data_IF_284216222072
#
_entry.id   IF_284216222072
#
_cell.length_a   1.000
_cell.length_b   1.000
_cell.length_c   1.000
_cell.angle_alpha   90.00
_cell.angle_beta   90.00
_cell.angle_gamma   90.00
#
_symmetry.space_group_name_H-M   'P 1'
#
loop_
_entity.id
_entity.type
_entity.pdbx_description
1 polymer ?
#
# COMPACT_ATOMS: atom_id res chain seq x y z
N UNK A 1 26.77 11.81 -20.58
CA UNK A 1 25.85 12.04 -21.68
C UNK A 1 24.85 10.45 -22.07
N UNK A 2 24.22 9.88 -21.10
CA UNK A 2 23.74 8.72 -21.56
C UNK A 2 22.13 8.49 -21.71
N UNK A 3 21.32 8.73 -22.70
CA UNK A 3 19.90 8.47 -22.97
C UNK A 3 19.10 8.05 -21.85
N UNK A 4 18.57 9.12 -21.48
CA UNK A 4 17.09 8.33 -20.74
C UNK A 4 16.06 7.32 -21.61
N UNK A 5 16.28 6.06 -21.01
CA UNK A 5 15.23 5.46 -22.00
C UNK A 5 13.79 6.00 -21.59
N UNK A 6 12.83 5.96 -22.50
CA UNK A 6 11.57 6.39 -21.86
C UNK A 6 11.20 5.37 -22.29
N UNK A 7 10.74 4.32 -21.35
CA UNK A 7 9.73 3.35 -21.24
C UNK A 7 8.67 3.46 -22.03
N UNK A 8 8.15 2.80 -23.12
CA UNK A 8 7.20 3.03 -24.10
C UNK A 8 6.51 2.15 -22.89
N UNK A 9 5.27 3.37 -22.02
CA UNK A 9 3.93 2.70 -21.74
C UNK A 9 3.45 2.96 -22.63
N UNK A 10 2.13 1.64 -22.86
CA UNK A 10 1.17 1.45 -23.61
C UNK A 10 0.59 2.07 -24.89
N UNK A 11 0.79 1.96 -26.00
CA UNK A 11 0.28 3.17 -27.10
C UNK A 11 -1.07 3.49 -26.95
N UNK A 12 -1.26 4.29 -26.55
CA UNK A 12 -3.32 4.76 -26.50
C UNK A 12 -3.64 4.85 -27.71
N UNK A 13 -4.48 4.29 -27.82
CA UNK A 13 -5.15 4.28 -29.33
C UNK A 13 -5.86 5.59 -28.80
N UNK A 14 -5.66 6.72 -30.29
CA UNK A 14 -6.30 7.62 -30.59
C UNK A 14 -7.87 7.76 -30.49
N UNK A 15 -8.47 8.31 -29.32
CA UNK A 15 -10.13 8.63 -30.06
C UNK A 15 -10.86 7.63 -28.46
N UNK A 16 -9.88 7.36 -27.91
CA UNK A 16 -10.87 6.51 -26.68
C UNK A 16 -11.25 7.30 -25.82
N UNK A 17 -12.81 7.05 -24.92
CA UNK A 17 -13.10 7.97 -23.58
C UNK A 17 -13.14 7.03 -23.01
N UNK A 18 -12.82 7.50 -21.39
CA UNK A 18 -12.80 6.62 -20.32
C UNK A 18 -13.66 6.96 -19.37
N UNK A 19 -14.89 5.87 -18.80
CA UNK A 19 -15.91 5.98 -17.78
C UNK A 19 -15.85 5.29 -16.52
N UNK A 20 -16.41 5.80 -15.82
CA UNK A 20 -16.69 5.04 -14.52
C UNK A 20 -17.97 4.82 -14.38
N UNK A 21 -18.27 3.65 -14.24
CA UNK A 21 -19.72 3.28 -13.42
C UNK A 21 -19.96 3.79 -12.27
N UNK A 22 -21.16 4.74 -11.82
CA UNK A 22 -21.70 5.72 -10.69
C UNK A 22 -22.60 4.78 -9.82
N UNK A 23 -23.12 3.80 -10.50
CA UNK A 23 -24.56 3.18 -9.57
C UNK A 23 -23.90 1.59 -9.27
N UNK A 24 -24.20 1.74 -8.37
CA UNK A 24 -24.37 0.32 -7.83
C UNK A 24 -25.58 -0.56 -9.05
N UNK A 25 -24.80 -1.52 -9.54
CA UNK A 25 -25.43 -2.21 -10.83
C UNK A 25 -27.13 -2.10 -10.80
N UNK A 26 -27.78 -1.70 -12.24
CA UNK A 26 -29.23 -2.19 -12.33
C UNK A 26 -29.18 -3.66 -12.34
N UNK A 27 -30.35 -3.69 -11.69
CA UNK A 27 -31.22 -5.30 -11.70
C UNK A 27 -31.52 -6.06 -13.01
N UNK A 28 -31.47 -5.09 -14.23
CA UNK A 28 -31.64 -5.71 -15.38
C UNK A 28 -30.45 -5.75 -16.28
N UNK A 29 -29.09 -5.58 -15.65
CA UNK A 29 -27.85 -6.24 -16.68
C UNK A 29 -27.13 -7.63 -16.13
N UNK A 30 -28.25 -8.73 -16.12
CA UNK A 30 -27.82 -10.52 -16.31
C UNK A 30 -26.82 -10.78 -14.70
N UNK A 31 -27.15 -11.86 -14.63
CA UNK A 31 -26.32 -12.23 -13.34
C UNK A 31 -24.45 -11.97 -13.69
N UNK A 32 -24.11 -12.11 -14.73
CA UNK A 32 -22.66 -11.93 -14.78
C UNK A 32 -21.90 -10.70 -15.04
N UNK A 33 -22.55 -9.80 -14.43
CA UNK A 33 -22.22 -8.49 -14.01
C UNK A 33 -22.35 -8.25 -12.31
N UNK A 34 -22.56 -9.49 -11.75
CA UNK A 34 -22.65 -9.15 -10.09
C UNK A 34 -21.53 -8.18 -9.90
N UNK A 35 -21.85 -7.01 -8.55
CA UNK A 35 -20.54 -6.47 -8.55
C UNK A 35 -19.71 -5.34 -8.89
N UNK A 36 -20.09 -5.26 -10.47
CA UNK A 36 -19.14 -4.76 -10.99
C UNK A 36 -18.97 -3.17 -10.89
N UNK A 37 -18.14 -2.78 -9.78
CA UNK A 37 -17.78 -1.27 -9.72
C UNK A 37 -16.93 -0.99 -10.82
N UNK A 38 -17.08 -0.72 -12.12
CA UNK A 38 -15.89 -0.74 -12.93
C UNK A 38 -15.64 0.52 -13.50
N UNK A 39 -14.14 0.62 -14.14
CA UNK A 39 -14.09 0.83 -15.42
C UNK A 39 -14.32 0.78 -16.69
N UNK A 40 -14.70 1.90 -17.27
CA UNK A 40 -14.72 1.13 -18.86
C UNK A 40 -14.28 1.94 -20.52
N UNK A 41 -13.80 1.35 -20.84
CA UNK A 41 -12.93 2.07 -22.70
C UNK A 41 -14.17 1.65 -23.55
N UNK A 42 -14.37 3.21 -24.40
CA UNK A 42 -15.24 2.96 -25.73
C UNK A 42 -14.35 3.40 -26.53
N UNK A 43 -14.09 2.85 -28.30
CA UNK A 43 -13.89 2.84 -29.23
C UNK A 43 -14.51 4.17 -29.63
N UNK A 44 -15.48 5.18 -29.55
CA UNK A 44 -16.03 5.97 -30.82
C UNK A 44 -16.90 6.83 -29.85
N UNK A 45 -17.14 7.91 -30.30
CA UNK A 45 -18.08 8.91 -29.52
C UNK A 45 -18.99 9.25 -30.60
N UNK A 46 -18.98 8.92 -31.99
CA UNK A 46 -20.00 9.32 -33.08
C UNK A 46 -21.22 8.14 -33.29
N UNK A 47 -21.18 7.18 -32.16
CA UNK A 47 -22.44 6.05 -31.86
C UNK A 47 -23.29 6.75 -31.01
N UNK A 48 -23.63 8.20 -30.25
CA UNK A 48 -23.91 8.77 -28.90
C UNK A 48 -25.62 8.41 -29.27
N UNK A 49 -26.49 7.99 -30.15
CA UNK A 49 -27.61 8.38 -30.38
C UNK A 49 -28.63 7.61 -29.36
N UNK A 50 -28.13 6.48 -29.48
CA UNK A 50 -28.56 5.65 -28.64
C UNK A 50 -28.64 5.61 -26.94
N UNK A 51 -29.43 5.33 -25.62
CA UNK A 51 -29.55 5.24 -24.52
C UNK A 51 -28.36 4.31 -24.19
N UNK A 52 -27.76 3.27 -24.29
CA UNK A 52 -26.90 2.96 -24.41
C UNK A 52 -25.26 2.94 -24.69
N UNK A 53 -24.23 2.73 -24.52
CA UNK A 53 -22.99 3.07 -24.56
C UNK A 53 -22.45 1.24 -24.84
N UNK A 54 -21.85 1.06 -26.00
CA UNK A 54 -20.72 -0.50 -25.83
C UNK A 54 -19.33 0.13 -24.92
N UNK A 55 -19.38 -0.41 -24.16
CA UNK A 55 -17.73 -0.11 -23.45
C UNK A 55 -17.34 -1.59 -23.23
N UNK A 56 -16.15 -2.14 -23.19
CA UNK A 56 -15.41 -2.60 -22.31
C UNK A 56 -14.31 -2.40 -21.17
N UNK A 57 -14.68 -3.17 -20.58
CA UNK A 57 -14.75 -3.82 -18.73
C UNK A 57 -12.99 -3.95 -18.49
N UNK A 58 -12.39 -3.08 -17.67
CA UNK A 58 -11.14 -3.60 -17.40
C UNK A 58 -10.80 -5.38 -17.46
N UNK A 59 -11.72 -6.02 -16.91
CA UNK A 59 -11.63 -7.48 -17.41
C UNK A 59 -11.59 -8.11 -19.07
N UNK A 60 -11.67 -7.13 -19.44
CA UNK A 60 -12.11 -7.36 -21.24
C UNK A 60 -13.71 -7.70 -21.26
N UNK A 61 -14.24 -7.30 -20.67
CA UNK A 61 -15.84 -8.07 -20.79
C UNK A 61 -16.66 -6.60 -21.99
N UNK A 62 -17.21 -7.42 -22.58
CA UNK A 62 -18.07 -6.26 -23.96
C UNK A 62 -19.71 -6.20 -22.91
N UNK A 63 -20.02 -4.82 -22.61
CA UNK A 63 -21.49 -4.47 -22.00
C UNK A 63 -21.72 -3.38 -22.89
N UNK A 64 -23.06 -3.27 -22.61
CA UNK A 64 -24.31 -2.14 -23.16
C UNK A 64 -24.52 -1.26 -21.68
N UNK A 65 -24.20 -0.54 -21.70
CA UNK A 65 -24.32 0.74 -20.47
C UNK A 65 -25.18 1.82 -20.47
N UNK A 66 -26.05 1.55 -19.85
CA UNK A 66 -26.83 2.74 -19.70
C UNK A 66 -26.07 4.07 -19.30
N UNK A 67 -26.56 5.26 -20.04
CA UNK A 67 -25.26 6.50 -20.33
C UNK A 67 -25.45 7.04 -19.06
N UNK A 68 -26.99 6.89 -18.71
CA UNK A 68 -27.17 7.68 -16.82
C UNK A 68 -26.61 7.38 -15.90
N UNK A 69 -25.95 5.92 -15.69
CA UNK A 69 -25.37 5.43 -14.73
C UNK A 69 -23.38 5.09 -15.30
N UNK A 70 -23.07 6.29 -15.89
CA UNK A 70 -21.69 6.26 -16.15
C UNK A 70 -21.00 7.64 -16.39
N UNK A 71 -20.48 7.72 -15.55
CA UNK A 71 -19.61 9.39 -15.83
C UNK A 71 -18.19 9.57 -16.85
N UNK A 72 -18.29 10.74 -17.62
CA UNK A 72 -16.82 10.58 -18.74
C UNK A 72 -15.82 10.78 -17.40
N UNK A 73 -14.77 10.22 -17.75
CA UNK A 73 -13.42 10.95 -17.06
C UNK A 73 -12.63 11.38 -18.49
N UNK A 74 -12.25 12.29 -17.29
CA UNK A 74 -10.49 12.90 -18.24
C UNK A 74 -9.39 11.78 -18.01
N UNK A 75 -8.13 11.79 -18.87
CA UNK A 75 -6.78 10.77 -18.57
C UNK A 75 -6.39 10.73 -17.81
N UNK A 76 -5.92 11.92 -16.97
CA UNK A 76 -5.59 12.06 -15.49
C UNK A 76 -6.96 10.88 -14.20
N UNK A 77 -7.74 11.77 -14.25
CA UNK A 77 -8.97 10.90 -13.53
C UNK A 77 -8.97 9.43 -13.35
N UNK A 78 -8.75 9.02 -15.00
CA UNK A 78 -8.60 7.32 -15.27
C UNK A 78 -7.73 6.96 -14.59
N UNK A 79 -6.75 7.33 -14.28
CA UNK A 79 -5.16 6.98 -14.21
C UNK A 79 -4.86 6.72 -12.63
N UNK A 80 -5.53 7.96 -11.93
CA UNK A 80 -5.55 7.70 -10.54
C UNK A 80 -6.73 6.46 -10.12
N UNK A 81 -7.38 6.25 -10.88
CA UNK A 81 -8.62 5.39 -10.23
C UNK A 81 -8.36 4.47 -10.62
N UNK A 82 -7.79 4.09 -12.03
CA UNK A 82 -6.89 2.69 -12.38
C UNK A 82 -6.30 2.06 -11.33
N UNK A 83 -4.96 2.40 -10.78
CA UNK A 83 -4.63 1.67 -9.43
C UNK A 83 -5.49 1.31 -8.46
N UNK A 84 -6.83 1.86 -8.32
CA UNK A 84 -7.44 0.99 -7.21
C UNK A 84 -8.04 -0.33 -7.13
N UNK A 85 -7.56 -1.22 -6.66
CA UNK A 85 -8.11 -2.54 -7.08
C UNK A 85 -9.39 -3.39 -6.18
N UNK A 86 -9.90 -1.51 -5.57
CA UNK A 86 -11.66 -2.11 -5.45
C UNK A 86 -12.42 -1.54 -6.05
N UNK A 87 -13.57 -2.12 -6.56
CA UNK A 87 -14.33 -0.78 -6.78
C UNK A 87 -15.17 -0.20 -6.11
N UNK A 88 -15.50 -0.81 -5.22
CA UNK A 88 -16.51 0.45 -4.03
C UNK A 88 -15.46 1.21 -3.55
N UNK A 89 -14.03 1.06 -3.04
CA UNK A 89 -13.18 2.20 -3.09
C UNK A 89 -12.77 3.21 -3.85
N UNK A 90 -12.97 2.68 -5.20
CA UNK A 90 -12.80 3.41 -6.48
C UNK A 90 -13.73 4.56 -6.76
N UNK A 91 -15.16 3.87 -6.22
CA UNK A 91 -15.64 4.87 -6.84
C UNK A 91 -15.99 6.09 -5.75
N UNK A 92 -15.82 5.45 -4.29
CA UNK A 92 -15.68 6.30 -3.47
C UNK A 92 -14.82 7.18 -3.44
N UNK A 93 -13.61 7.00 -3.89
CA UNK A 93 -12.53 8.05 -4.16
C UNK A 93 -12.73 8.74 -5.43
N UNK A 94 -13.41 8.49 -6.16
CA UNK A 94 -14.02 9.19 -7.75
C UNK A 94 -15.18 9.81 -7.12
N UNK A 95 -15.86 9.88 -6.20
CA UNK A 95 -17.21 11.03 -5.96
C UNK A 95 -16.29 12.04 -4.93
N UNK A 96 -15.35 12.23 -4.32
CA UNK A 96 -14.66 12.91 -3.28
C UNK A 96 -13.70 13.86 -4.33
N UNK A 97 -14.46 15.01 -4.36
CA UNK A 97 -13.65 16.42 -5.14
C UNK A 97 -12.41 16.52 -4.81
N UNK A 98 -12.57 16.35 -3.46
CA UNK A 98 -10.93 17.02 -2.84
C UNK A 98 -9.90 16.52 -3.00
N UNK A 99 -10.11 14.62 -2.64
CA UNK A 99 -9.01 13.53 -2.99
C UNK A 99 -8.71 13.56 -4.60
N UNK A 100 -9.62 13.37 -5.15
CA UNK A 100 -9.40 14.04 -7.10
C UNK A 100 -8.41 14.97 -6.87
N UNK A 101 -8.55 16.25 -6.22
CA UNK A 101 -7.66 17.12 -6.67
C UNK A 101 -6.30 16.99 -5.88
N UNK A 102 -6.75 16.39 -4.57
CA UNK A 102 -4.76 15.96 -3.95
C UNK A 102 -4.77 14.88 -5.05
N UNK A 103 -5.25 14.12 -5.53
CA UNK A 103 -4.16 13.57 -6.62
C UNK A 103 -3.45 14.08 -7.99
N UNK A 104 -4.20 14.78 -8.38
CA UNK A 104 -4.18 15.37 -9.44
C UNK A 104 -3.00 16.81 -9.04
N UNK A 105 -2.76 17.24 -7.80
CA UNK A 105 -2.12 18.35 -7.19
C UNK A 105 -0.39 17.87 -6.99
N UNK A 106 -0.50 16.64 -6.11
CA UNK A 106 0.51 15.94 -5.47
C UNK A 106 1.68 15.98 -6.42
N UNK A 107 3.08 15.91 -5.81
CA UNK A 107 3.98 15.85 -7.08
C UNK A 107 5.04 15.55 -5.81
N UNK A 108 6.32 15.27 -6.40
CA UNK A 108 7.42 14.95 -6.06
C UNK A 108 7.88 15.86 -5.29
N UNK A 109 8.00 15.71 -3.40
CA UNK A 109 8.50 16.89 -2.67
C UNK A 109 6.84 17.09 -2.21
N UNK A 110 6.09 16.74 -2.37
CA UNK A 110 4.67 16.89 -1.31
C UNK A 110 4.82 15.72 -0.08
N UNK A 111 4.53 16.64 0.86
CA UNK A 111 4.51 15.97 1.99
C UNK A 111 2.61 14.88 2.33
N UNK A 112 2.87 13.93 2.48
CA UNK A 112 1.28 12.78 2.50
C UNK A 112 1.66 12.42 3.87
N UNK A 113 0.36 12.22 4.23
CA UNK A 113 -0.31 10.69 5.02
C UNK A 113 -0.35 9.77 4.16
N UNK A 114 0.01 8.31 4.77
CA UNK A 114 -0.58 7.14 4.28
C UNK A 114 -0.62 6.27 5.02
N UNK A 115 -1.94 6.11 4.57
CA UNK A 115 -2.98 5.11 5.13
C UNK A 115 -2.71 3.60 5.16
N UNK A 116 -2.98 2.78 5.89
CA UNK A 116 -2.24 0.76 5.74
C UNK A 116 -3.19 0.43 7.26
N UNK A 117 -3.09 -0.64 6.37
CA UNK A 117 -3.60 -2.22 7.15
C UNK A 117 -2.81 -2.61 8.18
N UNK A 118 -1.37 -2.04 7.83
CA UNK A 118 -0.47 -2.83 8.84
C UNK A 118 -0.01 -2.06 10.14
N UNK A 119 -0.57 -0.98 10.61
CA UNK A 119 -0.22 -0.34 11.27
C UNK A 119 -1.94 0.30 11.93
N UNK A 120 -1.67 0.90 13.33
CA UNK A 120 -3.02 1.76 13.92
C UNK A 120 -3.18 2.78 13.29
N UNK A 121 -2.18 3.79 12.76
CA UNK A 121 -2.24 4.91 12.28
C UNK A 121 -1.90 4.88 10.70
N UNK A 122 -1.62 6.13 10.46
CA UNK A 122 -1.21 6.59 8.81
C UNK A 122 0.39 6.80 8.71
N UNK A 123 1.16 6.37 8.26
CA UNK A 123 2.00 7.05 8.03
C UNK A 123 2.60 8.16 7.58
N UNK A 124 3.90 9.50 7.72
CA UNK A 124 3.84 10.37 7.09
C UNK A 124 5.18 9.66 6.10
N UNK A 125 5.36 10.25 5.11
CA UNK A 125 6.41 10.69 4.19
C UNK A 125 6.45 11.62 3.18
N UNK A 126 7.00 11.51 1.83
CA UNK A 126 7.40 12.31 0.99
C UNK A 126 7.31 11.33 -0.29
N UNK A 127 6.29 12.16 -1.07
CA UNK A 127 6.41 11.53 -2.76
C UNK A 127 7.92 11.62 -3.14
N UNK A 128 8.31 10.56 -3.86
CA UNK A 128 9.35 10.96 -4.87
C UNK A 128 8.95 10.13 -6.10
N UNK A 129 7.93 9.72 -6.01
CA UNK A 129 7.58 9.15 -7.64
C UNK A 129 5.97 9.35 -7.63
N UNK A 130 5.97 9.69 -8.82
CA UNK A 130 3.87 9.78 -9.63
C UNK A 130 4.22 9.59 -10.96
N UNK A 131 3.90 8.21 -11.04
CA UNK A 131 3.60 7.92 -12.44
C UNK A 131 3.19 5.99 -12.27
N UNK A 132 3.14 5.42 -13.51
CA UNK A 132 3.27 4.14 -13.47
C UNK A 132 3.90 3.50 -13.50
N UNK A 133 3.56 2.09 -12.86
CA UNK A 133 3.82 1.09 -12.00
C UNK A 133 4.03 -0.10 -13.41
N UNK A 134 4.84 -1.15 -13.57
CA UNK A 134 4.42 -2.03 -14.91
C UNK A 134 3.32 -2.96 -14.04
N UNK A 135 2.66 -3.27 -14.94
CA UNK A 135 0.74 -4.67 -14.94
C UNK A 135 1.94 -5.63 -14.08
N UNK A 136 0.80 -6.06 -13.06
CA UNK A 136 1.26 -8.15 -12.92
C UNK A 136 0.96 -8.29 -15.00
N UNK A 137 1.92 -9.58 -14.59
CA UNK A 137 2.08 -9.94 -15.94
C UNK A 137 0.32 -11.18 -16.00
N UNK A 138 -0.01 -10.18 -17.38
CA UNK A 138 -1.38 -10.76 -17.80
C UNK A 138 -2.86 -9.59 -17.55
N UNK A 139 -1.90 -8.40 -17.09
CA UNK A 139 -2.65 -7.26 -16.81
C UNK A 139 -2.28 -6.00 -18.24
N UNK A 140 -2.51 -6.85 -19.17
CA UNK A 140 -1.32 -5.61 -19.50
C UNK A 140 -1.75 -4.53 -20.54
N UNK A 141 -3.33 -4.39 -19.86
CA UNK A 141 -3.71 -3.02 -20.78
C UNK A 141 -3.81 -2.00 -19.97
N UNK A 142 -3.81 -2.10 -18.73
CA UNK A 142 -4.41 -1.29 -17.64
C UNK A 142 -3.23 -0.93 -16.56
N UNK A 143 -2.78 0.04 -16.71
CA UNK A 143 -1.37 0.83 -15.83
C UNK A 143 -2.27 2.31 -15.07
N UNK A 144 -2.43 1.86 -13.78
CA UNK A 144 -2.86 3.12 -13.03
C UNK A 144 -1.72 3.84 -12.60
N UNK A 145 -1.96 4.94 -12.56
CA UNK A 145 -0.80 5.72 -11.49
C UNK A 145 -0.40 5.45 -10.17
N UNK A 146 0.44 5.13 -9.84
CA UNK A 146 1.01 5.21 -8.39
C UNK A 146 1.88 6.30 -8.07
N UNK A 147 1.99 6.54 -6.35
CA UNK A 147 2.84 7.36 -6.14
C UNK A 147 3.57 6.54 -5.02
N UNK A 148 5.06 6.40 -5.04
CA UNK A 148 6.32 6.50 -4.22
C UNK A 148 6.86 7.17 -3.09
N UNK A 149 6.62 6.66 -2.30
CA UNK A 149 6.46 8.08 -0.92
C UNK A 149 7.64 7.17 -0.01
N UNK A 150 8.64 8.22 0.08
CA UNK A 150 9.63 7.60 0.74
C UNK A 150 8.95 8.05 2.30
N UNK A 151 9.25 6.98 3.23
CA UNK A 151 8.64 7.61 4.41
C UNK A 151 10.04 8.09 5.54
N UNK A 152 9.41 8.88 6.21
CA UNK A 152 9.95 9.95 7.35
C UNK A 152 10.72 9.13 7.94
N UNK A 153 11.81 9.33 9.05
CA UNK A 153 12.36 8.61 9.45
C UNK A 153 12.44 7.70 10.51
N UNK A 154 11.64 8.24 11.51
CA UNK A 154 10.86 7.46 12.49
C UNK A 154 9.76 6.32 11.79
N UNK A 155 9.52 6.55 10.90
CA UNK A 155 8.45 5.54 10.10
C UNK A 155 9.16 4.34 9.00
N UNK A 156 10.89 4.38 8.93
CA UNK A 156 11.61 3.85 8.27
C UNK A 156 11.69 2.41 8.25
N UNK A 157 11.59 1.80 7.43
CA UNK A 157 11.56 0.05 7.62
C UNK A 157 10.30 -1.06 7.57
N UNK A 158 9.24 0.07 7.99
CA UNK A 158 7.56 0.36 7.61
C UNK A 158 6.82 -0.17 6.64
N UNK A 159 7.90 0.19 5.42
CA UNK A 159 7.80 0.19 4.12
C UNK A 159 7.50 -1.34 4.01
N UNK A 160 7.89 -1.17 2.44
CA UNK A 160 7.66 -2.68 1.74
C UNK A 160 9.02 -2.86 0.72
N UNK A 161 9.75 -1.30 0.43
CA UNK A 161 10.90 -1.57 -0.45
C UNK A 161 11.67 -0.51 -0.11
N UNK A 162 12.97 -0.27 -0.82
CA UNK A 162 14.03 0.41 -0.59
C UNK A 162 13.86 1.71 -1.72
N UNK A 163 12.95 1.79 -2.41
CA UNK A 163 12.31 2.77 -3.72
C UNK A 163 12.38 1.49 -5.03
N UNK A 164 13.14 0.34 -5.10
CA UNK A 164 12.37 -0.81 -5.82
C UNK A 164 11.20 -1.26 -6.26
N UNK A 165 10.51 -1.00 -7.38
CA UNK A 165 9.86 -2.22 -7.74
C UNK A 165 9.81 -3.14 -9.31
N UNK A 166 9.92 -4.17 -8.64
CA UNK A 166 10.08 -5.06 -10.25
C UNK A 166 11.36 -4.96 -10.82
N UNK A 167 12.44 -5.22 -9.95
CA UNK A 167 13.73 -5.38 -10.74
C UNK A 167 14.76 -3.64 -11.12
N UNK A 168 13.50 -2.41 -10.97
CA UNK A 168 13.68 -1.28 -11.39
C UNK A 168 13.53 -0.87 -10.44
N UNK A 169 14.59 -0.10 -9.78
CA UNK A 169 14.55 1.45 -8.71
C UNK A 169 13.66 2.89 -9.71
N UNK A 170 13.05 3.16 -8.85
CA UNK A 170 12.22 4.17 -9.33
C UNK A 170 12.78 5.38 -8.07
N UNK A 171 13.18 5.47 -7.12
CA UNK A 171 13.75 6.00 -6.49
C UNK A 171 14.77 5.57 -5.27
N UNK A 172 15.87 5.56 -4.24
CA UNK A 172 16.54 5.05 -3.22
C UNK A 172 16.28 5.72 -2.17
N UNK A 173 15.95 4.58 -1.05
CA UNK A 173 16.06 5.24 0.35
C UNK A 173 16.44 4.16 1.22
N UNK A 174 16.65 3.97 2.70
CA UNK A 174 16.74 2.66 3.55
C UNK A 174 16.16 1.52 3.59
N UNK A 175 15.97 0.67 3.70
CA UNK A 175 16.03 -1.01 3.92
C UNK A 175 14.53 -0.17 4.10
N UNK A 176 13.21 -1.22 3.71
CA UNK A 176 11.77 -0.63 3.78
C UNK A 176 11.17 0.35 3.75
N UNK A 177 12.14 1.31 3.57
CA UNK A 177 11.44 2.88 4.05
C UNK A 177 10.59 3.58 2.67
N UNK A 178 10.83 2.63 1.67
CA UNK A 178 9.61 3.01 0.66
C UNK A 178 8.51 2.31 0.30
N UNK A 179 7.34 3.15 -0.09
CA UNK A 179 5.59 2.36 -0.15
C UNK A 179 5.67 2.74 -1.69
N UNK A 180 4.92 1.90 -2.44
CA UNK A 180 3.94 2.27 -3.62
C UNK A 180 2.42 2.39 -3.36
N UNK A 181 1.86 3.17 -3.50
CA UNK A 181 0.66 3.41 -3.54
C UNK A 181 -0.41 3.96 -4.23
N UNK A 182 -1.63 3.62 -4.52
CA UNK A 182 -2.86 4.28 -5.23
C UNK A 182 -3.30 5.48 -4.22
N UNK A 183 -4.08 6.24 -5.49
CA UNK A 183 -4.31 7.71 -4.79
C UNK A 183 -5.77 7.40 -3.14
N UNK A 184 -6.08 6.10 -3.24
CA UNK A 184 -6.83 5.72 -1.84
C UNK A 184 -6.33 5.32 -0.92
N UNK A 185 -4.93 5.56 -0.39
CA UNK A 185 -4.23 5.18 0.01
C UNK A 185 -3.44 6.58 0.85
N UNK A 186 -3.11 7.77 0.15
CA UNK A 186 -2.89 9.45 0.58
C UNK A 186 -3.36 10.46 0.69
N UNK A 187 -2.83 11.11 1.74
CA UNK A 187 -3.66 12.14 1.40
C UNK A 187 -2.47 13.37 1.73
N UNK A 188 -3.06 14.73 0.79
CA UNK A 188 -1.99 15.93 0.67
C UNK A 188 -2.06 16.30 2.48
N UNK A 189 -0.76 16.46 2.89
CA UNK A 189 -0.55 17.23 4.42
C UNK A 189 -0.45 18.75 4.28
N UNK A 190 -0.12 19.58 2.95
CA UNK A 190 0.34 20.53 3.21
C UNK A 190 -0.96 21.40 2.55
N UNK A 191 -2.27 20.72 2.28
CA UNK A 191 -3.43 22.03 2.17
C UNK A 191 -3.93 22.51 3.04
N UNK A 192 -4.16 23.79 2.64
CA UNK A 192 -4.56 24.63 3.73
C UNK A 192 -5.50 24.24 4.85
N UNK A 193 -6.47 22.93 4.43
CA UNK A 193 -7.31 22.20 5.21
C UNK A 193 -6.55 20.90 6.23
N UNK A 194 -5.29 20.90 6.10
CA UNK A 194 -4.41 20.11 6.58
C UNK A 194 -4.21 19.41 7.82
N UNK A 195 -4.80 20.67 8.45
CA UNK A 195 -5.04 20.37 10.08
C UNK A 195 -5.43 19.26 10.52
N UNK A 196 -5.56 18.11 9.72
CA UNK A 196 -6.31 16.65 10.38
C UNK A 196 -5.19 15.85 10.99
N UNK A 197 -5.96 15.98 12.35
CA UNK A 197 -5.23 15.69 13.64
C UNK A 197 -3.86 14.39 13.14
N UNK A 198 -2.74 14.61 13.31
CA UNK A 198 -2.19 13.04 13.74
C UNK A 198 -3.26 12.21 14.00
N UNK A 199 -3.22 11.03 13.10
CA UNK A 199 -4.06 10.12 12.94
C UNK A 199 -3.91 9.53 14.51
N UNK A 200 -5.12 9.00 15.06
CA UNK A 200 -4.80 8.78 16.75
C UNK A 200 -4.24 6.85 16.58
N UNK A 201 -3.00 6.88 17.27
CA UNK A 201 -2.00 6.12 16.93
C UNK A 201 -0.83 6.39 16.40
N UNK A 202 -0.50 7.48 15.84
CA UNK A 202 0.79 7.12 15.48
C UNK A 202 1.95 7.55 16.62
N UNK A 203 1.80 8.14 18.06
CA UNK A 203 2.57 8.13 18.87
C UNK A 203 2.61 6.68 19.67
N UNK A 204 1.19 5.82 18.93
CA UNK A 204 1.49 4.39 19.04
C UNK A 204 2.93 3.82 18.60
N UNK A 205 3.34 4.38 17.49
CA UNK A 205 3.98 3.59 16.76
C UNK A 205 5.44 4.30 16.67
N UNK A 206 5.30 5.37 17.27
CA UNK A 206 6.99 6.21 17.45
C UNK A 206 7.45 5.74 18.84
N UNK A 207 6.22 5.38 19.53
CA UNK A 207 6.89 4.84 21.19
C UNK A 207 7.34 3.13 21.09
N UNK A 208 7.28 2.72 20.30
CA UNK A 208 7.51 1.40 19.75
C UNK A 208 8.70 1.02 20.74
N UNK A 209 9.05 -0.01 21.70
CA UNK A 209 10.38 -0.54 21.89
C UNK A 209 11.03 -0.68 21.14
N UNK A 210 11.19 -1.38 20.13
CA UNK A 210 11.84 -2.01 18.63
C UNK A 210 11.25 -1.26 17.21
N UNK A 211 12.18 -0.92 16.47
CA UNK A 211 12.38 -0.86 15.18
C UNK A 211 12.26 -1.74 14.33
N UNK A 212 12.03 -1.52 12.98
CA UNK A 212 12.65 -2.69 12.06
C UNK A 212 14.41 -2.10 11.57
N UNK A 213 15.35 -3.71 11.75
CA UNK A 213 16.44 -3.32 11.82
C UNK A 213 17.46 -3.33 13.13
N UNK A 214 16.54 -2.91 14.64
CA UNK A 214 16.76 -3.44 15.61
C UNK A 214 17.38 -4.86 16.02
N UNK A 215 18.63 -4.88 17.27
CA UNK A 215 18.95 -6.01 17.32
C UNK A 215 18.47 -6.11 18.23
N UNK A 216 17.81 -7.66 18.83
CA UNK A 216 16.41 -7.83 19.29
C UNK A 216 17.37 -9.15 20.49
N UNK A 217 17.13 -9.51 21.86
CA UNK A 217 17.08 -10.25 22.31
C UNK A 217 15.52 -11.01 22.97
N UNK A 218 15.78 -12.60 22.53
CA UNK A 218 14.30 -12.85 22.95
C UNK A 218 14.85 -13.88 23.87
N UNK A 219 14.50 -13.25 25.43
CA UNK A 219 15.12 -14.08 26.70
C UNK A 219 14.28 -14.77 27.29
N UNK A 220 13.65 -16.05 27.72
CA UNK A 220 12.95 -16.44 28.01
C UNK A 220 14.01 -17.48 29.11
N UNK A 221 13.31 -18.55 29.74
CA UNK A 221 13.76 -19.17 31.00
C UNK A 221 14.38 -20.87 29.95
N UNK A 222 14.23 -20.56 28.17
CA UNK A 222 14.43 -21.74 27.97
C UNK A 222 15.89 -20.96 27.16
N UNK A 223 15.78 -19.76 26.39
CA UNK A 223 16.93 -19.20 25.44
C UNK A 223 17.32 -17.92 25.55
N UNK A 224 18.39 -17.63 25.01
CA UNK A 224 18.58 -16.23 25.29
C UNK A 224 19.56 -16.07 23.11
N UNK A 225 18.49 -15.66 22.97
CA UNK A 225 18.61 -16.06 21.33
C UNK A 225 18.18 -14.40 20.57
N UNK A 226 19.14 -14.16 20.00
CA UNK A 226 19.89 -12.73 19.54
C UNK A 226 19.35 -12.64 17.89
N UNK A 227 18.95 -11.46 17.24
CA UNK A 227 18.15 -11.39 15.92
C UNK A 227 17.81 -10.17 15.85
N UNK A 228 17.51 -9.88 14.08
CA UNK A 228 17.30 -8.46 13.58
C UNK A 228 16.07 -8.76 13.48
N UNK A 229 15.34 -6.88 13.82
CA UNK A 229 13.58 -7.19 13.24
C UNK A 229 13.78 -6.65 12.19
N UNK A 230 12.69 -7.71 11.35
CA UNK A 230 12.74 -7.43 10.01
C UNK A 230 10.75 -7.41 9.31
N UNK A 231 10.20 -6.94 10.28
CA UNK A 231 9.08 -7.05 10.13
C UNK A 231 8.50 -6.45 11.79
N UNK A 232 7.21 -5.07 11.06
CA UNK A 232 6.43 -4.78 12.34
C UNK A 232 4.97 -4.77 12.00
N UNK A 233 3.80 -4.89 12.62
CA UNK A 233 2.70 -4.53 12.09
C UNK A 233 2.03 -5.68 12.96
N UNK A 234 0.52 -5.16 12.58
CA UNK A 234 -0.70 -6.45 12.29
C UNK A 234 -0.68 -7.59 11.89
N UNK A 235 -1.04 -8.62 12.54
CA UNK A 235 -1.50 -10.07 11.22
C UNK A 235 -2.56 -9.99 10.62
N UNK A 236 -2.33 -10.02 9.66
CA UNK A 236 -3.30 -10.26 8.66
C UNK A 236 -4.72 -10.80 9.09
N UNK A 237 -4.89 -11.89 10.02
CA UNK A 237 -5.69 -12.41 10.35
C UNK A 237 -6.67 -11.62 12.19
N UNK A 238 -5.89 -10.60 12.59
CA UNK A 238 -5.92 -9.89 13.65
C UNK A 238 -7.29 -9.58 13.22
N UNK A 239 -8.42 -10.14 13.41
CA UNK A 239 -10.37 -9.64 13.43
C UNK A 239 -10.52 -8.99 14.24
N UNK A 240 -10.08 -8.15 15.85
CA UNK A 240 -10.39 -7.22 16.71
C UNK A 240 -10.73 -5.73 16.03
N UNK A 241 -11.93 -5.76 16.28
CA UNK A 241 -12.54 -4.49 16.31
C UNK A 241 -12.16 -3.11 16.54
N UNK A 242 -11.38 -3.06 17.71
CA UNK A 242 -10.63 -2.07 18.27
C UNK A 242 -9.78 -2.49 18.05
N UNK A 243 -8.43 -1.09 16.93
CA UNK A 243 -7.37 -1.52 16.77
C UNK A 243 -6.41 -1.31 18.19
N UNK A 244 -6.82 -0.83 19.13
CA UNK A 244 -6.17 -0.48 20.40
C UNK A 244 -5.83 -2.36 20.73
N UNK A 245 -6.91 -3.00 20.89
CA UNK A 245 -6.82 -4.42 21.22
C UNK A 245 -5.70 -5.08 20.41
N UNK A 246 -5.28 -4.63 19.09
CA UNK A 246 -4.75 -5.50 18.16
C UNK A 246 -3.29 -5.01 18.36
N UNK A 247 -2.40 -6.42 18.51
CA UNK A 247 -0.87 -6.36 18.90
C UNK A 247 -0.03 -6.18 17.78
N UNK A 248 0.70 -5.22 18.02
CA UNK A 248 1.79 -5.36 16.74
C UNK A 248 2.92 -6.03 17.37
N UNK A 249 2.90 -6.99 16.09
CA UNK A 249 4.03 -7.90 16.04
C UNK A 249 5.19 -7.73 15.46
N UNK A 250 6.26 -8.07 16.00
CA UNK A 250 7.67 -8.28 15.19
C UNK A 250 8.13 -9.72 13.78
N UNK A 251 8.31 -9.28 13.48
CA UNK A 251 8.95 -10.46 12.44
C UNK A 251 10.61 -10.41 12.85
N UNK A 252 11.08 -11.51 13.60
CA UNK A 252 12.33 -11.35 14.05
C UNK A 252 13.32 -12.64 13.21
N UNK A 253 14.40 -11.84 12.40
CA UNK A 253 15.36 -13.00 11.72
C UNK A 253 16.83 -13.32 13.02
N UNK A 254 16.38 -14.62 13.70
CA UNK A 254 17.25 -15.01 14.29
C UNK A 254 18.68 -15.92 14.17
N UNK A 255 19.78 -14.97 14.60
CA UNK A 255 21.35 -15.37 13.79
C UNK A 255 21.42 -17.27 14.15
N UNK A 256 20.35 -17.82 15.20
CA UNK A 256 20.47 -18.76 14.95
C UNK A 256 18.96 -19.94 14.45
N UNK A 257 18.85 -21.39 13.95
CA UNK A 257 18.06 -21.25 12.99
C UNK A 257 16.62 -21.78 14.24
N UNK A 258 16.04 -21.15 15.43
CA UNK A 258 15.26 -21.33 16.38
C UNK A 258 13.91 -21.30 15.96
N UNK A 259 13.65 -20.74 14.72
CA UNK A 259 11.91 -20.65 14.38
C UNK A 259 11.80 -21.47 13.22
N UNK A 260 10.66 -21.71 13.19
CA UNK A 260 9.76 -22.76 11.69
C UNK A 260 9.85 -22.11 10.29
N UNK A 261 10.06 -21.12 10.27
CA UNK A 261 9.73 -20.05 8.93
C UNK A 261 10.81 -19.21 8.35
N UNK A 262 10.20 -18.76 7.63
CA UNK A 262 11.34 -17.67 6.52
C UNK A 262 10.98 -16.69 6.73
N UNK A 263 9.49 -16.45 7.52
CA UNK A 263 9.03 -14.89 7.43
C UNK A 263 7.84 -15.14 6.33
N UNK A 264 6.98 -16.31 6.29
CA UNK A 264 5.60 -16.51 6.14
C UNK A 264 4.90 -16.47 7.27
N UNK A 265 3.98 -15.82 7.15
CA UNK A 265 2.54 -16.15 8.38
C UNK A 265 1.14 -16.61 7.32
N UNK A 266 0.93 -17.89 7.69
CA UNK A 266 -0.06 -18.45 6.65
C UNK A 266 0.64 -18.38 5.40
N UNK A 267 -0.45 -17.90 3.57
CA UNK A 267 0.13 -17.88 2.59
C UNK A 267 0.68 -16.91 2.30
N UNK A 268 0.61 -15.45 3.22
CA UNK A 268 1.38 -14.33 2.80
C UNK A 268 2.49 -13.85 3.78
N UNK A 269 3.14 -13.48 2.62
CA UNK A 269 4.94 -13.55 3.14
C UNK A 269 4.81 -11.98 3.99
N UNK A 270 5.15 -11.61 4.70
CA UNK A 270 5.40 -10.68 5.85
C UNK A 270 6.87 -10.10 5.35
N UNK A 271 8.25 -10.94 5.85
CA UNK A 271 9.16 -10.54 5.14
C UNK A 271 9.87 -11.77 4.90
N UNK A 272 11.38 -11.97 4.76
CA UNK A 272 12.14 -12.57 4.23
C UNK A 272 13.79 -12.68 5.57
N UNK A 273 13.80 -14.01 5.91
CA UNK A 273 14.44 -14.72 6.06
C UNK A 273 15.56 -15.59 5.77
N UNK A 274 16.40 -16.23 6.77
CA UNK A 274 16.87 -17.37 6.26
C UNK A 274 16.14 -18.53 6.71
N UNK A 275 15.77 -19.75 5.91
CA UNK A 275 14.89 -21.13 6.42
C UNK A 275 15.46 -21.16 7.81
N UNK A 276 14.12 -21.34 8.79
CA UNK A 276 14.09 -21.84 9.87
C UNK A 276 14.88 -20.97 11.23
N UNK A 277 15.20 -19.64 10.75
CA UNK A 277 15.42 -18.08 11.65
C UNK A 277 14.52 -17.21 11.66
N UNK A 278 13.46 -17.49 11.00
CA UNK A 278 12.11 -16.46 11.60
C UNK A 278 11.24 -17.19 12.37
N UNK A 279 10.61 -16.16 13.67
CA UNK A 279 9.24 -15.94 14.14
C UNK A 279 9.12 -15.03 14.43
N UNK A 280 7.74 -14.73 14.49
CA UNK A 280 6.37 -13.68 15.18
C UNK A 280 5.96 -13.63 16.60
N UNK A 281 6.72 -12.41 17.17
CA UNK A 281 6.34 -12.14 18.10
C UNK A 281 5.98 -10.79 18.49
N UNK A 282 4.88 -11.13 20.13
CA UNK A 282 4.56 -9.67 19.79
C UNK A 282 5.64 -8.77 20.61
N UNK A 283 5.87 -7.34 20.24
CA UNK A 283 6.41 -6.15 20.06
C UNK A 283 6.99 -6.02 21.60
N UNK A 284 5.78 -6.03 22.57
CA UNK A 284 6.07 -5.79 23.62
C UNK A 284 6.87 -7.18 24.63
N UNK A 285 7.04 -8.21 23.85
CA UNK A 285 8.17 -9.23 24.61
C UNK A 285 9.17 -9.36 24.21
N UNK A 286 9.89 -8.31 23.17
CA UNK A 286 11.25 -8.06 22.98
C UNK A 286 12.10 -6.63 23.39
N UNK A 287 13.21 -7.42 23.85
CA UNK A 287 14.24 -6.19 24.22
C UNK A 287 15.30 -5.90 23.42
N UNK A 288 15.92 -4.89 23.62
CA UNK A 288 17.15 -4.00 22.48
C UNK A 288 18.08 -5.28 22.98
N UNK A 289 19.11 -5.78 22.01
CA UNK A 289 20.27 -6.31 22.72
C UNK A 289 21.18 -5.39 23.08
N UNK A 290 21.08 -4.05 22.79
CA UNK A 290 22.13 -2.79 23.77
C UNK A 290 21.21 -3.37 25.13
N UNK A 291 20.32 -2.78 25.12
CA UNK A 291 19.48 -3.09 26.84
C UNK A 291 19.65 -3.81 27.45
N UNK A 292 19.61 -5.06 27.03
CA UNK A 292 19.60 -6.87 27.21
C UNK A 292 21.35 -6.74 28.22
N UNK A 293 22.59 -6.24 27.35
CA UNK A 293 24.15 -6.21 27.90
C UNK A 293 24.21 -4.78 28.92
N UNK A 294 23.29 -3.85 29.16
CA UNK A 294 23.33 -2.88 29.86
C UNK A 294 22.46 -2.71 31.26
N UNK A 295 21.94 -4.24 31.27
CA UNK A 295 21.08 -5.00 32.79
C UNK A 295 22.33 -5.11 34.05
N UNK A 296 21.94 -4.03 34.95
CA UNK A 296 22.98 -4.16 36.25
C UNK A 296 23.03 -5.74 36.36
N UNK A 297 24.41 -6.28 36.80
CA UNK A 297 24.70 -7.33 36.92
C UNK A 297 23.77 -7.85 38.77
N UNK A 298 22.86 -8.42 38.63
CA UNK A 298 22.36 -8.55 40.28
C UNK A 298 23.09 -9.29 40.53
N UNK A 299 23.66 -8.95 42.50
CA UNK A 299 24.57 -9.90 42.74
C UNK A 299 23.81 -11.05 43.44
N UNK A 300 24.58 -11.88 43.21
CA UNK A 300 23.97 -13.19 43.37
C UNK A 300 23.76 -13.10 44.95
N UNK A 301 22.65 -13.42 45.99
CA UNK A 301 22.73 -13.47 47.29
C UNK A 301 23.76 -15.22 47.14
N UNK A 302 24.76 -15.11 48.17
CA UNK A 302 25.09 -15.80 48.39
C UNK A 302 24.55 -16.54 50.03
#
# INVERSE_FOLDING_TARGET
MTEMSKSKSSRIEKGMKYFIIITKKPSYWGPETDNQIGMLLTSSPDDTSGRFLPCVTENKKQLMVDKNHIRELDQIDFDLLSAIENPETRLQVSNDAEWMREGRTLKEGSHVSVSGKRFPSDLQGVVRFKGYLPNKPGLENISGLYFGIELDAQFAGLGSSDGEFRGRYYFHTVVDGALFVPLNRIRDMDSDDGARSIAPGADYIRDLPVMVGDRVVLYDDVRTEAGVVRWLGFLPDDRKSDVMDRKINAGVEFDHPIGKGSGFYKQQRLFRAKPDHALLLPVLGLLKESEFHNQPVQPRDN
#
